data_IF_954842703610
#
_entry.id   IF_954842703610
#
_cell.length_a   1.000
_cell.length_b   1.000
_cell.length_c   1.000
_cell.angle_alpha   90.00
_cell.angle_beta   90.00
_cell.angle_gamma   90.00
#
_symmetry.space_group_name_H-M   'P 1'
#
loop_
_entity.id
_entity.type
_entity.pdbx_description
1 polymer ?
#
# COMPACT_ATOMS: atom_id res chain seq x y z
N UNK A 1 -23.31 7.19 -52.86
CA UNK A 1 -22.76 5.90 -53.02
C UNK A 1 -21.27 6.77 -54.29
N UNK A 2 -20.09 6.29 -54.07
CA UNK A 2 -19.89 4.72 -54.38
C UNK A 2 -19.04 3.88 -53.23
N UNK A 3 -19.44 2.44 -53.75
CA UNK A 3 -18.82 1.14 -52.73
C UNK A 3 -17.50 0.68 -53.14
N UNK A 4 -16.95 -0.10 -52.60
CA UNK A 4 -15.61 -0.68 -51.57
C UNK A 4 -14.81 -1.39 -52.19
N UNK A 5 -14.00 -2.03 -51.66
CA UNK A 5 -13.05 -2.87 -51.87
C UNK A 5 -11.48 -2.99 -52.21
N UNK A 6 -10.72 -3.78 -52.17
CA UNK A 6 -10.34 -5.32 -51.54
C UNK A 6 -8.94 -5.57 -50.87
N UNK A 7 -9.39 -6.28 -49.81
CA UNK A 7 -8.27 -7.10 -49.59
C UNK A 7 -7.14 -7.45 -50.22
N UNK A 8 -6.23 -8.52 -49.69
CA UNK A 8 -5.47 -9.78 -50.22
C UNK A 8 -5.50 -10.74 -49.08
N UNK A 9 -5.82 -11.74 -49.66
CA UNK A 9 -5.58 -13.03 -49.04
C UNK A 9 -4.22 -13.79 -48.51
N UNK A 10 -4.09 -14.31 -47.70
CA UNK A 10 -3.51 -15.48 -47.42
C UNK A 10 -2.38 -16.17 -48.18
N UNK A 11 -1.01 -16.87 -47.64
CA UNK A 11 -0.29 -17.76 -47.75
C UNK A 11 0.08 -18.55 -47.04
N UNK A 12 -0.65 -19.66 -46.95
CA UNK A 12 -0.21 -21.20 -46.17
C UNK A 12 1.03 -21.70 -46.73
N UNK A 13 2.37 -22.60 -46.19
CA UNK A 13 2.87 -23.29 -46.85
C UNK A 13 3.24 -24.46 -45.55
N UNK A 14 2.67 -25.25 -45.51
CA UNK A 14 3.27 -26.95 -44.53
C UNK A 14 4.31 -27.00 -44.48
N UNK A 15 5.07 -27.94 -43.52
CA UNK A 15 5.95 -28.77 -43.37
C UNK A 15 5.96 -29.48 -42.38
N UNK A 16 5.24 -30.47 -42.34
CA UNK A 16 5.41 -32.10 -41.39
C UNK A 16 6.95 -32.94 -41.78
N UNK A 17 7.23 -33.24 -40.65
CA UNK A 17 8.04 -34.89 -40.30
C UNK A 17 8.31 -34.94 -39.22
N UNK A 18 7.82 -35.80 -38.38
CA UNK A 18 7.60 -37.34 -38.40
C UNK A 18 8.82 -37.91 -37.81
N UNK A 19 9.34 -38.69 -37.05
CA UNK A 19 8.88 -40.05 -36.76
C UNK A 19 10.30 -40.15 -35.25
N UNK A 20 10.01 -41.25 -34.00
CA UNK A 20 9.80 -42.50 -33.35
C UNK A 20 11.30 -43.00 -33.13
N UNK A 21 11.26 -43.41 -32.03
CA UNK A 21 11.76 -44.24 -30.93
C UNK A 21 12.78 -45.20 -31.74
N UNK A 22 13.51 -45.24 -30.46
CA UNK A 22 14.00 -46.28 -29.21
C UNK A 22 14.90 -46.18 -28.11
N UNK A 23 14.02 -47.65 -27.49
CA UNK A 23 14.32 -48.30 -26.19
C UNK A 23 15.83 -48.73 -25.84
N UNK A 24 16.16 -48.27 -24.66
CA UNK A 24 17.13 -49.32 -23.78
C UNK A 24 18.73 -49.29 -24.19
N UNK A 25 19.56 -48.87 -23.00
CA UNK A 25 19.45 -50.13 -22.57
C UNK A 25 20.85 -50.00 -21.33
N UNK A 26 21.16 -49.98 -20.68
CA UNK A 26 21.75 -50.43 -19.05
C UNK A 26 23.33 -50.56 -19.40
N UNK A 27 23.65 -49.76 -18.96
CA UNK A 27 24.93 -50.77 -18.13
C UNK A 27 26.22 -49.40 -16.95
N UNK A 28 26.15 -49.76 -15.86
CA UNK A 28 27.40 -49.62 -14.96
C UNK A 28 28.54 -49.04 -15.98
N UNK A 29 29.47 -47.61 -15.58
CA UNK A 29 30.85 -48.05 -14.35
C UNK A 29 31.14 -46.69 -14.26
N UNK A 30 32.21 -46.42 -13.00
CA UNK A 30 33.49 -46.07 -12.66
C UNK A 30 33.18 -44.19 -12.19
N UNK A 31 33.59 -44.39 -11.19
CA UNK A 31 33.46 -43.05 -10.47
C UNK A 31 34.89 -42.11 -10.95
N UNK A 32 34.84 -40.70 -11.54
CA UNK A 32 35.81 -40.08 -11.28
C UNK A 32 35.50 -38.69 -10.80
N UNK A 33 36.30 -38.62 -9.49
CA UNK A 33 36.64 -37.44 -9.08
C UNK A 33 36.62 -36.29 -9.62
N UNK A 34 34.82 -35.59 -9.24
CA UNK A 34 35.42 -33.93 -9.41
C UNK A 34 36.10 -33.34 -8.49
N UNK A 35 36.92 -32.45 -8.97
CA UNK A 35 37.15 -31.44 -7.90
C UNK A 35 36.79 -30.74 -7.98
N UNK A 36 36.85 -29.75 -6.43
CA UNK A 36 35.71 -28.79 -6.01
C UNK A 36 36.02 -27.35 -7.02
N UNK A 37 35.31 -27.12 -7.71
CA UNK A 37 35.09 -26.02 -8.14
C UNK A 37 34.51 -24.92 -7.60
N UNK A 38 33.21 -25.18 -6.41
CA UNK A 38 32.45 -24.44 -5.93
C UNK A 38 33.26 -23.73 -4.81
N UNK A 39 34.74 -24.19 -4.08
CA UNK A 39 35.36 -23.39 -3.20
C UNK A 39 36.00 -22.04 -3.52
N UNK A 40 36.51 -21.82 -4.96
CA UNK A 40 37.06 -20.16 -5.51
C UNK A 40 35.95 -19.78 -5.61
N UNK A 41 34.74 -20.33 -5.89
CA UNK A 41 33.58 -18.70 -6.51
C UNK A 41 33.42 -18.11 -5.01
N UNK A 42 33.30 -19.06 -3.99
CA UNK A 42 32.56 -18.35 -2.69
C UNK A 42 33.93 -17.47 -1.95
N UNK A 43 35.30 -18.16 -1.91
CA UNK A 43 36.46 -16.99 -1.55
C UNK A 43 36.62 -15.90 -2.39
N UNK A 44 35.80 -15.66 -3.78
CA UNK A 44 36.19 -14.27 -4.63
C UNK A 44 34.94 -13.53 -4.34
N UNK A 45 33.60 -13.97 -3.78
CA UNK A 45 32.65 -13.36 -3.11
C UNK A 45 32.67 -12.88 -1.84
N UNK A 46 33.48 -13.62 -0.99
CA UNK A 46 33.85 -12.85 0.23
C UNK A 46 35.14 -12.17 0.03
N UNK A 47 35.79 -12.22 -0.56
CA UNK A 47 37.13 -11.74 -0.45
C UNK A 47 36.99 -10.12 -1.55
N UNK A 48 35.59 -10.07 -2.17
CA UNK A 48 35.15 -9.15 -2.84
C UNK A 48 34.30 -7.99 -2.09
N UNK A 49 33.38 -8.77 -1.20
CA UNK A 49 33.06 -7.85 0.17
C UNK A 49 33.79 -7.37 0.86
N UNK A 50 34.88 -8.05 1.34
CA UNK A 50 36.17 -7.42 2.12
C UNK A 50 36.68 -6.13 1.44
N UNK A 51 36.75 -6.91 0.07
CA UNK A 51 37.72 -5.40 -0.69
C UNK A 51 36.79 -4.23 -0.63
N UNK A 52 35.55 -4.02 -0.90
CA UNK A 52 34.59 -3.14 -0.62
C UNK A 52 34.53 -2.67 0.45
N UNK A 53 34.39 -3.24 1.24
CA UNK A 53 34.93 -3.00 2.89
C UNK A 53 35.92 -2.28 2.90
N UNK A 54 36.61 -2.60 2.74
CA UNK A 54 38.13 -1.67 2.65
C UNK A 54 38.59 -0.33 1.98
N UNK A 55 37.43 0.05 1.03
CA UNK A 55 37.77 1.23 -0.02
C UNK A 55 36.51 2.06 0.63
N UNK A 56 35.35 2.05 1.28
CA UNK A 56 34.77 3.22 1.87
C UNK A 56 35.72 4.08 2.56
N UNK A 57 35.66 5.44 2.07
CA UNK A 57 36.26 6.42 3.06
C UNK A 57 35.50 6.30 4.25
N UNK A 58 35.55 6.19 5.49
CA UNK A 58 35.22 6.33 6.94
C UNK A 58 35.42 8.08 7.24
N UNK A 59 34.53 8.20 7.81
CA UNK A 59 34.25 10.30 8.10
C UNK A 59 33.82 9.94 9.60
N UNK A 60 33.93 10.89 10.66
CA UNK A 60 33.89 10.97 11.67
C UNK A 60 32.43 11.18 11.75
N UNK A 61 31.62 10.58 12.73
CA UNK A 61 30.04 10.82 12.86
C UNK A 61 30.20 11.99 13.97
N UNK A 62 29.78 13.10 13.43
CA UNK A 62 30.42 14.84 14.27
C UNK A 62 28.77 15.47 14.32
N UNK A 63 29.14 16.80 14.62
CA UNK A 63 27.96 17.37 14.85
C UNK A 63 27.74 18.08 13.00
N UNK A 64 29.21 18.05 12.67
CA UNK A 64 28.53 18.93 11.06
C UNK A 64 27.82 17.50 10.35
N UNK A 65 28.10 16.18 10.49
CA UNK A 65 27.24 15.03 9.67
C UNK A 65 26.10 14.58 10.11
N UNK A 66 25.91 14.95 11.94
CA UNK A 66 24.86 15.13 12.02
C UNK A 66 23.46 16.10 11.64
N UNK A 67 24.05 17.13 11.52
CA UNK A 67 23.60 18.23 10.90
C UNK A 67 23.17 18.27 9.37
N UNK A 68 24.20 18.25 8.55
CA UNK A 68 23.60 17.56 7.15
C UNK A 68 22.90 16.20 7.03
N UNK A 69 22.70 15.49 8.13
CA UNK A 69 21.66 14.24 8.11
C UNK A 69 20.40 14.91 8.65
N UNK A 70 19.75 15.85 9.30
CA UNK A 70 18.96 16.27 9.75
C UNK A 70 18.32 17.02 8.78
N UNK A 71 19.32 17.91 7.79
CA UNK A 71 18.89 18.38 6.64
C UNK A 71 17.99 17.31 5.40
N UNK A 72 18.63 16.13 5.55
CA UNK A 72 18.31 15.79 4.23
C UNK A 72 17.22 14.64 4.63
N UNK A 73 17.15 14.32 6.08
CA UNK A 73 16.11 13.57 7.04
C UNK A 73 13.93 15.14 6.32
N UNK A 74 14.93 16.33 6.73
CA UNK A 74 13.73 17.00 6.57
C UNK A 74 13.24 17.12 5.15
N UNK A 75 14.41 17.61 4.52
CA UNK A 75 14.13 17.64 2.93
C UNK A 75 13.49 16.23 2.06
N UNK A 76 13.60 15.24 3.06
CA UNK A 76 12.70 13.90 2.69
C UNK A 76 11.25 13.61 2.72
N UNK A 77 11.31 14.96 3.48
CA UNK A 77 9.63 15.35 4.55
C UNK A 77 9.26 14.35 5.14
N UNK A 78 10.29 14.29 6.17
CA UNK A 78 10.37 13.07 7.40
C UNK A 78 9.67 14.27 8.35
N UNK A 79 9.87 15.37 8.59
CA UNK A 79 9.26 16.67 9.53
C UNK A 79 10.66 16.95 10.61
N UNK A 80 10.37 18.03 11.09
CA UNK A 80 11.67 18.30 12.05
C UNK A 80 11.66 17.87 12.83
N UNK A 81 10.50 17.94 13.85
CA UNK A 81 10.38 16.88 15.44
C UNK A 81 11.16 15.43 15.14
N UNK A 82 10.54 14.75 14.10
CA UNK A 82 10.93 13.27 13.65
C UNK A 82 12.26 13.11 13.26
N UNK A 83 12.88 14.13 12.48
CA UNK A 83 13.97 14.15 11.73
C UNK A 83 15.17 14.35 13.25
N UNK A 84 15.14 15.20 13.95
CA UNK A 84 16.03 15.39 15.29
C UNK A 84 15.97 14.49 16.14
N UNK A 85 14.71 13.76 16.30
CA UNK A 85 14.74 12.41 17.23
C UNK A 85 15.68 11.69 16.68
N UNK A 86 15.14 11.03 15.05
CA UNK A 86 16.28 9.87 14.57
C UNK A 86 17.73 10.42 14.61
N UNK A 87 18.10 11.27 13.88
CA UNK A 87 19.38 11.98 14.36
C UNK A 87 19.98 11.91 15.88
N UNK A 88 19.19 12.55 16.84
CA UNK A 88 19.76 12.12 18.05
C UNK A 88 20.09 10.85 18.55
N UNK A 89 19.11 9.64 18.39
CA UNK A 89 19.27 8.21 18.47
C UNK A 89 20.53 7.88 17.64
N UNK A 90 20.77 8.06 16.35
CA UNK A 90 21.54 7.53 15.88
C UNK A 90 23.07 8.32 16.38
N UNK A 91 22.98 9.11 16.91
CA UNK A 91 24.30 9.97 17.67
C UNK A 91 24.65 9.21 18.81
N UNK A 92 23.34 8.62 19.55
CA UNK A 92 23.78 7.47 20.54
C UNK A 92 24.84 6.79 20.63
N UNK A 93 25.76 6.96 21.23
CA UNK A 93 26.82 5.55 21.06
C UNK A 93 27.25 5.30 19.70
N UNK A 94 27.69 6.44 18.33
CA UNK A 94 28.47 6.82 17.62
C UNK A 94 28.59 7.66 17.56
N UNK A 95 28.29 9.22 18.11
CA UNK A 95 29.32 10.28 17.96
C UNK A 95 30.98 10.02 18.16
N UNK A 96 31.30 10.59 17.46
CA UNK A 96 33.15 10.46 17.72
C UNK A 96 33.59 9.46 16.80
N UNK A 97 33.02 8.62 16.48
CA UNK A 97 33.40 7.05 15.54
C UNK A 97 33.51 7.60 13.87
N UNK A 98 34.43 6.62 13.79
CA UNK A 98 34.35 6.81 12.69
C UNK A 98 33.60 5.64 11.41
N UNK A 99 32.38 6.23 11.05
CA UNK A 99 31.59 5.65 9.93
C UNK A 99 31.81 5.53 8.56
N UNK A 100 31.47 4.35 8.14
CA UNK A 100 31.35 4.43 6.33
C UNK A 100 29.45 5.30 6.15
N UNK A 101 29.54 5.82 4.84
CA UNK A 101 28.27 5.96 4.55
C UNK A 101 27.17 4.64 4.91
N UNK A 102 27.55 3.32 4.23
CA UNK A 102 27.06 2.42 4.46
C UNK A 102 26.74 2.02 6.00
N UNK A 103 27.45 2.06 7.08
CA UNK A 103 27.45 1.62 8.08
C UNK A 103 25.86 3.09 8.48
N UNK A 104 26.36 4.61 8.14
CA UNK A 104 25.18 5.17 8.00
C UNK A 104 23.33 4.65 8.00
N UNK A 105 23.65 4.03 6.59
CA UNK A 105 22.64 3.86 6.24
C UNK A 105 21.64 2.66 7.23
N UNK A 106 22.90 1.83 7.48
CA UNK A 106 22.76 0.47 8.54
C UNK A 106 21.57 1.37 9.69
N UNK A 107 22.28 1.87 10.39
CA UNK A 107 22.00 2.55 11.12
C UNK A 107 20.41 3.59 11.26
N UNK A 108 20.68 4.18 10.35
CA UNK A 108 19.57 4.84 9.79
C UNK A 108 17.88 3.97 9.45
N UNK A 109 18.09 3.04 8.39
CA UNK A 109 17.58 1.73 8.77
C UNK A 109 16.92 1.18 9.58
N UNK A 110 17.63 0.78 10.67
CA UNK A 110 17.20 0.48 11.86
C UNK A 110 16.58 1.30 12.93
N UNK A 111 16.54 2.55 12.90
CA UNK A 111 15.45 3.75 13.50
C UNK A 111 14.44 3.62 12.76
N UNK A 112 14.24 3.59 11.51
CA UNK A 112 13.02 3.52 11.19
C UNK A 112 12.28 2.69 11.33
N UNK A 113 13.56 1.22 11.19
CA UNK A 113 12.36 0.16 11.55
C UNK A 113 11.89 0.02 12.94
N UNK A 114 12.33 0.42 13.49
CA UNK A 114 12.06 0.45 15.11
C UNK A 114 10.70 2.01 14.96
N UNK A 115 10.83 2.84 14.41
CA UNK A 115 9.59 3.60 14.22
C UNK A 115 8.15 2.64 13.75
N UNK A 116 8.60 2.05 12.70
CA UNK A 116 7.30 1.75 11.83
C UNK A 116 7.06 0.37 12.04
N UNK A 117 8.02 -0.68 12.46
CA UNK A 117 7.62 -1.92 13.16
C UNK A 117 6.18 -2.08 14.18
N UNK A 118 6.46 -1.45 15.24
CA UNK A 118 5.12 -1.39 15.97
C UNK A 118 3.95 -0.79 15.46
N UNK A 119 3.79 -0.38 14.32
CA UNK A 119 3.05 0.26 13.41
C UNK A 119 2.34 -0.51 12.01
N UNK A 120 3.45 -1.57 11.73
CA UNK A 120 3.12 -2.45 10.44
C UNK A 120 1.99 -3.36 10.72
N UNK A 121 0.64 -2.99 10.62
CA UNK A 121 0.20 -4.54 11.34
C UNK A 121 -1.35 -4.24 9.94
N UNK A 122 -1.35 -5.96 9.54
CA UNK A 122 -2.34 -6.03 8.99
C UNK A 122 -3.76 -5.50 9.50
N UNK A 123 -4.62 -5.32 8.36
CA UNK A 123 -6.14 -4.66 8.82
C UNK A 123 -6.65 -5.90 9.25
N UNK A 124 -7.43 -5.63 11.14
CA UNK A 124 -7.84 -6.92 11.81
C UNK A 124 -9.17 -7.37 11.25
N UNK A 125 -9.71 -8.55 11.41
CA UNK A 125 -10.42 -9.01 10.79
C UNK A 125 -11.49 -9.85 11.86
N UNK A 126 -12.73 -9.11 11.88
CA UNK A 126 -13.66 -9.58 13.02
C UNK A 126 -14.90 -10.76 12.75
N UNK A 127 -15.11 -11.39 13.89
CA UNK A 127 -15.69 -12.51 13.34
C UNK A 127 -17.21 -12.34 13.41
N UNK A 128 -17.88 -10.84 13.68
CA UNK A 128 -19.31 -10.51 13.12
C UNK A 128 -19.49 -10.09 11.45
N UNK A 129 -20.81 -10.23 11.40
CA UNK A 129 -20.76 -9.97 9.81
C UNK A 129 -21.76 -8.88 9.89
N UNK A 130 -22.03 -8.04 8.91
CA UNK A 130 -20.83 -7.58 8.34
C UNK A 130 -19.59 -6.68 9.02
N UNK A 131 -18.78 -7.17 8.90
CA UNK A 131 -17.35 -6.11 9.33
C UNK A 131 -17.68 -4.47 8.37
N UNK A 132 -17.60 -3.56 9.04
CA UNK A 132 -17.63 -2.56 8.03
C UNK A 132 -16.35 -2.33 8.53
N UNK A 133 -16.28 -1.44 6.60
CA UNK A 133 -15.15 -0.77 6.71
C UNK A 133 -15.44 0.45 6.26
N UNK A 134 -15.11 1.68 6.78
CA UNK A 134 -15.34 3.09 5.84
C UNK A 134 -14.24 3.49 5.60
N UNK A 135 -14.01 3.90 4.54
CA UNK A 135 -12.70 4.33 3.60
C UNK A 135 -12.54 6.25 3.42
N UNK A 136 -12.10 6.62 3.79
CA UNK A 136 -12.13 7.64 4.15
C UNK A 136 -10.74 8.91 3.38
N UNK A 137 -10.40 9.70 2.96
CA UNK A 137 -9.22 10.55 2.28
C UNK A 137 -9.98 11.62 1.29
N UNK A 138 -8.49 11.74 1.11
CA UNK A 138 -9.17 13.63 0.22
C UNK A 138 -9.16 12.75 -1.06
N UNK A 139 -9.76 13.68 -2.27
CA UNK A 139 -9.98 13.39 -4.19
C UNK A 139 -8.36 13.06 -4.43
N UNK A 140 -8.10 12.13 -5.21
CA UNK A 140 -7.05 11.44 -5.67
C UNK A 140 -6.10 10.74 -4.33
N UNK A 141 -6.19 10.62 -3.63
CA UNK A 141 -5.29 9.98 -3.03
C UNK A 141 -5.25 8.57 -3.38
N UNK A 142 -6.25 8.10 -4.27
CA UNK A 142 -6.32 6.66 -4.20
C UNK A 142 -7.29 5.55 -3.55
N UNK A 143 -8.21 6.57 -2.68
CA UNK A 143 -9.12 5.24 -2.41
C UNK A 143 -10.34 4.30 -2.80
N UNK A 144 -10.59 4.77 -4.31
CA UNK A 144 -11.30 3.40 -5.03
C UNK A 144 -10.87 2.61 -5.70
N UNK A 145 -9.16 3.05 -5.92
CA UNK A 145 -7.94 1.80 -6.25
C UNK A 145 -7.85 1.34 -5.15
N UNK A 146 -7.88 1.51 -3.94
CA UNK A 146 -7.21 0.59 -2.71
C UNK A 146 -8.62 -0.44 -2.22
N UNK A 147 -9.69 0.31 -2.01
CA UNK A 147 -10.82 -0.48 -2.15
C UNK A 147 -10.92 -1.67 -3.18
N UNK A 148 -10.52 -1.42 -4.33
CA UNK A 148 -10.94 -2.33 -5.39
C UNK A 148 -9.58 -3.54 -5.18
N UNK A 149 -8.28 -2.93 -4.45
CA UNK A 149 -6.90 -3.81 -4.45
C UNK A 149 -7.74 -4.82 -2.59
N UNK A 150 -7.66 -4.04 -1.96
CA UNK A 150 -8.22 -4.76 -0.74
C UNK A 150 -9.41 -5.56 -0.96
N UNK A 151 -10.66 -5.25 -1.67
CA UNK A 151 -11.88 -5.68 -2.07
C UNK A 151 -11.19 -7.41 -2.20
N UNK A 152 -10.30 -7.23 -3.50
CA UNK A 152 -10.03 -8.69 -4.01
C UNK A 152 -8.74 -9.67 -3.57
N UNK A 153 -8.06 -8.95 -2.59
CA UNK A 153 -6.88 -9.69 -1.42
C UNK A 153 -8.25 -10.48 -0.40
N UNK A 154 -9.33 -9.64 0.00
CA UNK A 154 -10.26 -10.37 0.72
C UNK A 154 -10.87 -11.23 0.26
N UNK A 155 -11.29 -11.06 -1.28
CA UNK A 155 -12.43 -12.44 -2.30
C UNK A 155 -11.32 -13.52 -2.13
N UNK A 156 -10.28 -13.29 -2.36
CA UNK A 156 -9.33 -14.34 -2.89
C UNK A 156 -9.04 -15.23 -1.79
N UNK A 157 -8.88 -14.36 -0.25
CA UNK A 157 -8.73 -15.28 0.92
C UNK A 157 -10.19 -15.95 1.30
N UNK A 158 -11.07 -15.88 0.65
CA UNK A 158 -12.49 -16.56 0.29
C UNK A 158 -13.40 -15.93 1.54
N UNK A 159 -13.40 -14.71 1.39
CA UNK A 159 -14.25 -13.97 2.05
C UNK A 159 -15.16 -12.94 1.01
N UNK A 160 -16.68 -13.56 1.32
CA UNK A 160 -17.82 -12.84 0.63
C UNK A 160 -18.24 -11.03 1.05
N UNK A 161 -17.25 -10.05 0.19
CA UNK A 161 -17.23 -8.48 0.26
C UNK A 161 -18.40 -8.10 -0.98
N UNK A 162 -18.91 -6.95 -0.23
CA UNK A 162 -19.66 -6.10 -0.93
C UNK A 162 -18.73 -4.43 -1.15
N UNK A 163 -19.22 -3.52 -1.72
CA UNK A 163 -19.03 -2.31 -1.79
C UNK A 163 -20.07 -1.48 -2.46
N UNK A 164 -19.87 -0.78 -1.10
CA UNK A 164 -20.84 0.92 -0.95
C UNK A 164 -20.41 2.05 -1.61
N UNK A 165 -20.98 2.21 -3.07
CA UNK A 165 -20.45 3.62 -3.81
C UNK A 165 -20.90 4.71 -3.45
N UNK A 166 -20.45 5.01 -1.89
CA UNK A 166 -20.98 6.32 -1.29
C UNK A 166 -20.05 7.64 -1.58
N UNK A 167 -19.40 7.89 -3.25
CA UNK A 167 -18.97 9.19 -3.78
C UNK A 167 -19.62 8.92 -4.78
N UNK A 168 -21.53 9.55 -4.07
CA UNK A 168 -22.18 9.55 -5.45
C UNK A 168 -22.73 10.73 -5.97
N UNK A 169 -21.09 11.48 -5.95
CA UNK A 169 -21.24 12.90 -6.83
C UNK A 169 -20.54 12.98 -7.92
N UNK A 170 -19.68 11.88 -8.12
CA UNK A 170 -18.54 11.70 -8.84
C UNK A 170 -19.18 10.46 -9.68
N UNK A 171 -19.54 10.90 -10.63
CA UNK A 171 -20.07 9.78 -11.82
C UNK A 171 -18.99 8.59 -12.08
N UNK A 172 -17.77 9.21 -12.70
CA UNK A 172 -16.54 8.26 -13.21
C UNK A 172 -16.04 8.08 -12.17
N UNK A 173 -15.98 8.18 -10.61
CA UNK A 173 -15.55 7.32 -9.42
C UNK A 173 -16.41 6.08 -8.89
N UNK A 174 -17.48 6.28 -9.19
CA UNK A 174 -18.89 5.41 -9.24
C UNK A 174 -18.57 4.31 -10.08
N UNK A 175 -18.19 4.51 -11.40
CA UNK A 175 -18.00 3.53 -12.94
C UNK A 175 -16.51 3.19 -12.63
N UNK A 176 -15.41 4.12 -12.03
CA UNK A 176 -14.26 3.31 -11.79
C UNK A 176 -14.26 1.95 -10.71
N UNK A 177 -14.91 2.29 -9.36
CA UNK A 177 -15.32 1.21 -8.41
C UNK A 177 -15.89 0.18 -9.21
N UNK A 178 -17.23 0.36 -10.20
CA UNK A 178 -17.87 -1.15 -10.80
C UNK A 178 -16.98 -1.55 -11.41
N UNK A 179 -15.64 -0.97 -12.14
CA UNK A 179 -15.02 -2.00 -12.96
C UNK A 179 -13.63 -2.65 -12.24
N UNK A 180 -13.66 -1.89 -10.82
CA UNK A 180 -13.16 -2.60 -9.94
C UNK A 180 -13.78 -4.04 -9.62
N UNK A 181 -14.77 -3.99 -9.16
CA UNK A 181 -15.78 -4.69 -8.48
C UNK A 181 -15.52 -6.12 -9.80
N UNK A 182 -16.19 -5.79 -10.74
CA UNK A 182 -16.12 -6.71 -12.23
C UNK A 182 -15.25 -7.58 -12.08
N UNK A 183 -13.43 -6.67 -12.06
CA UNK A 183 -12.66 -7.63 -11.80
C UNK A 183 -12.10 -8.47 -10.71
N UNK A 184 -12.31 -8.04 -9.34
CA UNK A 184 -12.40 -8.62 -8.59
C UNK A 184 -13.51 -9.77 -8.11
N UNK A 185 -14.66 -9.51 -8.84
CA UNK A 185 -15.78 -10.67 -8.87
C UNK A 185 -16.61 -10.41 -7.56
N UNK A 186 -16.41 -9.03 -7.20
CA UNK A 186 -17.24 -8.19 -5.70
C UNK A 186 -18.07 -7.54 -6.47
N UNK A 187 -19.76 -7.25 -5.74
CA UNK A 187 -20.89 -6.86 -5.94
C UNK A 187 -20.37 -5.58 -5.50
N UNK A 188 -21.06 -3.97 -6.26
CA UNK A 188 -20.85 -2.64 -6.15
C UNK A 188 -22.09 -2.30 -6.10
N UNK A 189 -22.38 -1.83 -4.84
CA UNK A 189 -23.57 -1.07 -4.46
C UNK A 189 -23.42 0.29 -4.65
N UNK A 190 -24.47 0.86 -6.00
CA UNK A 190 -24.58 2.16 -5.97
C UNK A 190 -26.04 2.70 -5.91
N UNK A 191 -25.91 4.09 -5.85
CA UNK A 191 -27.33 4.64 -5.67
C UNK A 191 -27.37 5.92 -7.31
N UNK A 192 -28.42 6.50 -7.48
CA UNK A 192 -28.78 7.59 -8.88
C UNK A 192 -27.43 8.71 -8.39
N UNK A 193 -26.98 9.26 -9.25
CA UNK A 193 -26.18 10.67 -8.81
C UNK A 193 -26.58 11.79 -8.07
N UNK A 194 -25.70 12.08 -7.20
CA UNK A 194 -26.56 13.06 -6.20
C UNK A 194 -27.18 12.56 -4.90
N UNK A 195 -27.73 11.50 -5.20
CA UNK A 195 -28.22 10.54 -4.24
C UNK A 195 -27.64 10.39 -2.59
N UNK A 196 -27.96 10.62 -1.19
CA UNK A 196 -27.40 10.69 -0.24
C UNK A 196 -26.07 10.03 0.05
N UNK A 197 -25.19 9.58 0.74
CA UNK A 197 -24.39 8.67 0.64
C UNK A 197 -24.85 7.63 2.09
N UNK A 198 -25.13 8.52 2.94
CA UNK A 198 -25.78 8.26 4.51
C UNK A 198 -26.72 6.65 4.00
N UNK A 199 -28.08 7.13 2.81
CA UNK A 199 -29.16 6.13 2.64
C UNK A 199 -28.21 5.19 1.77
N UNK A 200 -27.20 4.93 0.88
CA UNK A 200 -26.51 4.28 0.11
C UNK A 200 -25.67 3.11 1.51
N UNK A 201 -25.26 3.68 2.07
CA UNK A 201 -24.88 3.01 3.49
C UNK A 201 -25.56 2.32 4.21
N UNK A 202 -27.04 2.87 4.32
CA UNK A 202 -27.73 2.12 5.68
C UNK A 202 -28.50 1.08 4.68
N UNK A 203 -28.55 0.85 3.03
CA UNK A 203 -29.32 -0.61 2.15
C UNK A 203 -27.83 -1.11 2.35
N UNK A 204 -26.89 -0.73 2.30
CA UNK A 204 -26.00 -2.13 2.17
C UNK A 204 -25.54 -2.53 3.33
N UNK A 205 -25.71 -1.71 4.04
CA UNK A 205 -26.20 -2.57 5.68
C UNK A 205 -27.18 -3.68 5.92
N UNK A 206 -28.04 -3.49 5.60
CA UNK A 206 -29.42 -4.40 5.48
C UNK A 206 -29.31 -5.33 4.74
N UNK A 207 -28.24 -5.38 3.11
CA UNK A 207 -28.07 -6.34 2.48
C UNK A 207 -27.17 -6.98 3.09
N UNK A 208 -26.07 -6.83 3.15
CA UNK A 208 -25.15 -7.51 3.79
C UNK A 208 -25.34 -7.86 5.07
N UNK A 209 -25.99 -7.71 5.74
CA UNK A 209 -26.63 -8.38 7.17
C UNK A 209 -27.96 -9.99 6.66
N UNK A 210 -28.54 -9.38 5.96
CA UNK A 210 -29.43 -10.14 4.91
C UNK A 210 -28.79 -11.39 4.57
N UNK A 211 -27.98 -11.05 3.46
CA UNK A 211 -27.16 -12.02 3.17
C UNK A 211 -25.75 -12.70 3.52
N UNK A 212 -25.61 -12.24 4.91
CA UNK A 212 -24.21 -12.85 5.82
C UNK A 212 -22.91 -12.69 5.28
N UNK A 213 -22.99 -11.19 4.54
CA UNK A 213 -21.97 -10.97 3.98
C UNK A 213 -20.58 -11.27 4.95
N UNK A 214 -19.59 -11.29 4.56
CA UNK A 214 -18.36 -11.16 5.41
C UNK A 214 -17.63 -9.74 5.95
N UNK A 215 -17.60 -8.78 4.56
CA UNK A 215 -17.21 -7.67 4.85
C UNK A 215 -17.92 -6.40 4.36
N UNK A 216 -18.37 -5.39 4.41
CA UNK A 216 -18.59 -4.07 3.89
C UNK A 216 -17.75 -3.37 3.46
N UNK A 217 -17.46 -2.60 2.44
CA UNK A 217 -16.28 -1.77 2.52
C UNK A 217 -17.16 -0.40 1.66
N UNK A 218 -17.27 0.37 2.05
CA UNK A 218 -17.88 1.63 1.67
C UNK A 218 -16.62 2.72 1.68
N UNK A 219 -16.98 3.37 0.11
CA UNK A 219 -16.20 4.47 -0.44
C UNK A 219 -16.82 5.80 0.07
N UNK A 220 -15.73 6.68 0.11
CA UNK A 220 -16.64 8.50 0.70
C UNK A 220 -15.89 9.29 -0.29
N UNK A 221 -16.96 10.39 0.05
CA UNK A 221 -16.51 11.48 -1.00
C UNK A 221 -14.79 11.72 -0.09
N UNK A 222 -14.42 12.73 -1.20
CA UNK A 222 -12.79 13.13 -0.63
C UNK A 222 -12.74 14.43 -0.51
N UNK A 223 -13.77 15.15 -0.67
CA UNK A 223 -13.73 17.06 -0.80
C UNK A 223 -13.25 17.99 -0.03
N UNK A 224 -11.80 17.49 0.65
CA UNK A 224 -11.36 18.91 2.05
C UNK A 224 -11.51 20.25 0.96
N UNK A 225 -11.66 20.38 0.56
CA UNK A 225 -11.87 22.04 0.49
C UNK A 225 -13.04 22.32 0.71
N UNK A 226 -14.12 21.96 0.82
CA UNK A 226 -15.41 22.24 1.81
C UNK A 226 -15.67 21.12 3.12
N UNK A 227 -14.22 21.27 4.01
CA UNK A 227 -14.24 20.62 5.31
C UNK A 227 -15.62 20.24 5.65
N UNK A 228 -16.36 21.71 6.11
CA UNK A 228 -17.83 21.22 6.70
C UNK A 228 -18.13 20.36 6.31
N UNK A 229 -19.14 20.34 4.89
CA UNK A 229 -19.58 19.27 4.03
C UNK A 229 -19.18 18.05 4.69
N UNK A 230 -17.82 17.99 4.06
CA UNK A 230 -17.72 16.20 4.42
C UNK A 230 -17.74 16.29 5.61
N UNK A 231 -17.55 16.76 7.02
CA UNK A 231 -17.72 16.32 7.71
C UNK A 231 -18.89 15.82 8.28
N UNK A 232 -19.84 16.65 7.99
CA UNK A 232 -21.11 16.17 8.26
C UNK A 232 -21.63 15.29 7.44
N UNK A 233 -21.47 15.08 6.68
CA UNK A 233 -21.82 13.87 5.40
C UNK A 233 -21.26 12.27 6.06
N UNK A 234 -19.70 12.82 6.51
CA UNK A 234 -18.92 11.71 7.39
C UNK A 234 -19.63 11.13 8.75
N UNK A 235 -20.00 11.93 9.47
CA UNK A 235 -20.76 11.96 10.82
C UNK A 235 -22.33 11.30 9.79
N UNK A 236 -22.93 11.90 9.65
CA UNK A 236 -24.10 11.63 9.03
C UNK A 236 -24.48 9.45 8.51
N UNK A 237 -22.66 9.48 7.66
CA UNK A 237 -22.86 8.02 7.47
C UNK A 237 -22.65 7.28 8.55
N UNK A 238 -22.01 7.33 9.29
CA UNK A 238 -21.30 7.16 11.04
C UNK A 238 -23.03 6.49 11.61
N UNK A 239 -23.82 7.90 12.12
CA UNK A 239 -24.91 8.31 12.36
C UNK A 239 -25.65 6.60 11.88
N UNK A 240 -25.93 7.04 10.68
CA UNK A 240 -26.83 5.72 9.80
C UNK A 240 -26.39 4.40 10.14
N UNK A 241 -24.92 4.26 9.99
CA UNK A 241 -24.52 2.62 9.78
C UNK A 241 -25.07 2.71 11.49
N UNK A 242 -24.42 3.14 12.68
CA UNK A 242 -24.42 2.93 13.77
C UNK A 242 -26.25 2.71 14.22
N UNK A 243 -27.16 2.69 13.40
CA UNK A 243 -28.55 2.31 14.13
C UNK A 243 -28.86 1.10 13.59
N UNK A 244 -27.98 0.23 12.58
CA UNK A 244 -28.16 -1.04 11.96
C UNK A 244 -26.69 -1.79 13.05
N UNK A 245 -26.01 -1.30 13.45
CA UNK A 245 -24.92 -1.75 13.98
C UNK A 245 -24.17 -0.30 14.93
N UNK A 246 -24.28 -0.07 16.39
CA UNK A 246 -23.69 0.73 17.29
C UNK A 246 -21.85 0.80 17.47
N UNK A 247 -21.39 -0.36 17.10
CA UNK A 247 -20.18 -0.61 17.11
C UNK A 247 -19.52 -0.25 15.97
N UNK A 248 -20.49 -0.07 14.70
CA UNK A 248 -19.92 0.31 13.36
C UNK A 248 -19.67 1.58 13.12
N UNK A 249 -18.29 2.14 12.30
CA UNK A 249 -17.43 1.61 11.71
C UNK A 249 -16.71 0.34 12.44
N UNK A 250 -16.66 -0.36 12.59
CA UNK A 250 -14.89 -1.35 12.17
C UNK A 250 -14.25 -0.66 12.39
N UNK A 251 -13.91 -0.52 11.28
CA UNK A 251 -12.56 0.41 10.88
C UNK A 251 -12.63 1.37 9.99
N UNK A 252 -12.19 2.11 10.26
CA UNK A 252 -11.94 3.43 9.45
C UNK A 252 -10.63 3.89 8.78
N UNK A 253 -10.41 3.73 7.67
CA UNK A 253 -9.36 3.60 6.41
C UNK A 253 -8.94 4.93 6.18
N UNK A 254 -8.22 5.15 6.89
CA UNK A 254 -7.72 7.06 6.44
C UNK A 254 -6.50 6.83 5.10
N UNK A 255 -7.10 6.71 3.86
CA UNK A 255 -5.90 6.35 2.44
C UNK A 255 -5.24 7.99 1.92
N UNK A 256 -3.89 8.27 2.13
CA UNK A 256 -3.14 8.63 2.08
C UNK A 256 -2.31 9.29 0.95
N UNK A 257 -1.74 10.09 0.04
CA UNK A 257 -1.63 10.30 -1.01
C UNK A 257 0.69 10.64 -0.40
N UNK A 258 1.21 9.86 -0.67
CA UNK A 258 2.69 9.63 0.11
C UNK A 258 3.49 11.50 -0.96
N UNK A 259 2.53 11.63 -2.03
CA UNK A 259 3.12 12.85 -2.87
C UNK A 259 2.41 14.04 -1.83
N UNK A 260 1.92 14.26 -1.23
CA UNK A 260 1.57 15.37 -0.63
C UNK A 260 2.20 15.52 0.48
N UNK A 261 3.19 14.92 0.94
CA UNK A 261 4.70 15.25 2.09
C UNK A 261 3.92 14.84 3.31
N UNK A 262 4.53 16.97 3.69
CA UNK A 262 3.78 17.13 5.55
C UNK A 262 2.22 17.23 5.44
N UNK A 263 1.75 17.87 4.09
CA UNK A 263 0.26 18.18 4.29
C UNK A 263 -0.41 16.70 4.93
N UNK A 264 0.02 15.64 4.47
CA UNK A 264 -0.86 14.13 4.97
C UNK A 264 -0.49 14.24 6.27
N UNK A 265 0.47 14.94 7.29
CA UNK A 265 0.06 15.05 9.10
C UNK A 265 -1.55 15.67 9.18
N UNK A 266 -1.40 16.74 8.52
CA UNK A 266 -2.43 18.07 8.93
C UNK A 266 -4.05 17.02 8.00
N UNK A 267 -3.98 16.06 7.05
CA UNK A 267 -5.16 15.30 6.52
C UNK A 267 -5.67 14.51 7.80
N UNK A 268 -4.42 13.81 8.66
CA UNK A 268 -4.68 12.55 9.54
C UNK A 268 -5.58 13.11 10.84
N UNK A 269 -4.78 14.92 11.07
CA UNK A 269 -5.31 15.40 12.50
C UNK A 269 -6.81 15.89 12.14
N UNK A 270 -7.20 16.36 11.03
CA UNK A 270 -8.44 16.67 10.21
C UNK A 270 -9.29 15.45 10.47
N UNK A 271 -9.41 14.15 9.68
CA UNK A 271 -10.32 13.39 9.61
C UNK A 271 -9.99 12.40 11.06
N UNK A 272 -9.44 12.43 11.75
CA UNK A 272 -9.32 12.22 13.50
C UNK A 272 -10.27 12.61 14.28
N UNK A 273 -10.61 13.84 14.19
CA UNK A 273 -11.67 15.09 14.90
C UNK A 273 -13.24 14.43 14.33
N UNK A 274 -13.13 13.70 13.46
CA UNK A 274 -14.66 13.56 12.53
C UNK A 274 -14.74 12.12 12.64
N UNK A 275 -13.83 11.38 12.05
CA UNK A 275 -14.04 9.61 11.63
C UNK A 275 -13.88 8.68 12.63
N UNK A 276 -12.88 8.97 13.67
CA UNK A 276 -12.05 7.86 14.64
C UNK A 276 -11.15 6.92 13.97
N UNK A 277 -10.17 7.64 13.15
CA UNK A 277 -9.37 7.09 11.79
C UNK A 277 -8.81 5.60 12.60
N UNK A 278 -8.98 4.31 12.37
CA UNK A 278 -8.55 3.00 13.09
C UNK A 278 -6.79 2.44 12.67
N UNK A 279 -6.95 3.37 10.98
CA UNK A 279 -5.71 2.73 10.49
C UNK A 279 -5.36 3.60 9.19
N UNK A 280 -4.01 3.64 8.40
CA UNK A 280 -3.69 4.09 7.42
C UNK A 280 -3.72 3.40 5.64
N UNK A 281 -3.58 4.11 5.36
CA UNK A 281 -3.14 3.20 3.66
C UNK A 281 -2.25 4.50 3.04
N UNK A 282 -1.15 4.05 2.87
CA UNK A 282 -0.41 5.07 2.00
C UNK A 282 -0.34 4.56 0.69
N UNK A 283 -0.38 5.79 -0.23
CA UNK A 283 -0.37 5.08 -1.80
C UNK A 283 0.63 6.02 -2.47
N UNK A 284 1.00 5.92 -3.36
CA UNK A 284 2.07 6.79 -4.15
C UNK A 284 3.26 6.49 -4.00
N UNK A 285 3.95 5.93 -3.03
CA UNK A 285 5.45 5.85 -2.26
C UNK A 285 6.33 5.34 -3.71
N UNK A 286 6.13 4.61 -4.12
CA UNK A 286 6.95 5.21 -5.57
C UNK A 286 7.21 6.18 -6.48
N UNK A 287 5.98 7.15 -6.55
CA UNK A 287 6.01 8.81 -7.15
C UNK A 287 6.95 9.65 -6.73
N UNK A 288 7.32 9.14 -4.98
CA UNK A 288 8.25 10.51 -4.48
C UNK A 288 9.71 9.71 -4.05
N UNK A 289 10.43 10.54 -3.84
CA UNK A 289 11.71 10.09 -3.79
C UNK A 289 12.02 10.69 -2.15
N UNK A 290 10.38 10.89 -1.29
CA UNK A 290 9.79 11.96 -0.01
C UNK A 290 9.15 10.88 0.73
N UNK A 291 9.78 9.64 0.92
CA UNK A 291 8.99 8.99 2.30
C UNK A 291 8.96 8.49 3.25
N UNK A 292 9.64 9.77 3.86
CA UNK A 292 9.91 10.48 5.18
C UNK A 292 8.36 10.72 5.80
N UNK A 293 7.77 10.86 4.99
CA UNK A 293 6.42 11.30 5.79
C UNK A 293 5.63 10.35 6.17
N UNK A 294 5.87 8.90 5.77
CA UNK A 294 5.56 7.57 6.32
C UNK A 294 5.90 7.70 7.71
N UNK A 295 7.35 7.69 8.11
CA UNK A 295 7.68 7.59 9.00
C UNK A 295 7.54 8.71 10.23
N UNK A 296 7.18 9.94 9.82
CA UNK A 296 6.61 11.09 10.68
C UNK A 296 4.91 11.00 10.94
N UNK A 297 4.22 10.03 10.09
CA UNK A 297 3.40 9.60 10.63
C UNK A 297 3.19 8.66 11.67
N UNK A 298 4.06 7.63 11.01
CA UNK A 298 3.98 6.50 12.66
C UNK A 298 4.48 7.06 13.51
N UNK A 299 5.73 7.76 14.33
CA UNK A 299 6.31 8.55 14.60
C UNK A 299 4.83 9.10 15.44
N UNK A 300 4.26 10.61 14.49
CA UNK A 300 3.24 11.30 15.54
C UNK A 300 1.90 10.48 16.33
N UNK A 301 1.81 9.32 15.35
CA UNK A 301 0.13 8.89 15.22
C UNK A 301 0.13 8.10 16.27
N UNK A 302 1.32 6.97 15.88
CA UNK A 302 1.46 5.42 16.18
C UNK A 302 0.14 4.90 15.46
N UNK A 303 -0.93 5.35 14.69
CA UNK A 303 -1.49 4.48 13.53
C UNK A 303 -1.46 3.46 13.31
N UNK A 304 -1.87 2.44 13.49
CA UNK A 304 -1.76 0.99 12.23
C UNK A 304 -1.19 1.27 10.70
N UNK A 305 -0.31 1.71 10.16
CA UNK A 305 -0.20 0.93 8.44
C UNK A 305 -0.54 -0.10 7.78
N UNK A 306 -1.80 -0.35 7.48
CA UNK A 306 -2.07 -1.83 6.89
C UNK A 306 -1.65 -2.00 5.93
N UNK A 307 -1.49 -0.71 4.90
CA UNK A 307 -0.89 -1.18 3.49
C UNK A 307 0.11 -0.08 2.61
N UNK A 308 0.74 -0.44 2.13
CA UNK A 308 1.81 0.68 1.12
C UNK A 308 1.42 0.17 -0.34
N UNK A 309 1.25 1.50 -0.72
CA UNK A 309 1.08 1.40 -2.64
C UNK A 309 2.46 1.57 -2.86
N UNK A 310 2.89 0.65 -3.85
CA UNK A 310 4.20 0.81 -4.28
C UNK A 310 4.18 0.47 -6.15
N UNK A 311 3.26 1.20 -6.75
CA UNK A 311 3.10 1.28 -7.94
C UNK A 311 1.27 0.55 -8.13
N UNK A 312 1.32 0.87 -9.72
CA UNK A 312 -0.29 -0.12 -10.54
C UNK A 312 -0.37 -1.08 -10.23
N UNK A 313 0.44 -2.00 -10.09
CA UNK A 313 0.14 -3.20 -10.59
C UNK A 313 -0.27 -3.66 -9.05
#
# INVERSE_FOLDING_TARGET
EPEPEPEPKENIAKSNKSLESTSKNNETLVAEESKPVKKKFFDRVFKRKEEIEKTEKKRLFDDNMLESLEELLISADMGVDTSLRVSANMADGNLGKKVSVNEVKILLGNEVARILEPVAKPMPLYSQKPQVVLVVGVNGSGKTTTIGKLASQFRSAGKSVVIAAGDTFRAAAVEQLQVWGERAGVPVLTAPEGSDPASLAFDAMNKCKNDNVDLLMIDTAGRLQNRKDLMEELDKIVRVIQKNDPSAPHNTLLVLDATTGQNAIRQVEVFQEVSKVTGLVMTKLDGTAKGGVLVALADKFGLPIHAIGVGEQ
#
